data_IF_334246001687
#
_entry.id   IF_334246001687
#
_cell.length_a   1.000
_cell.length_b   1.000
_cell.length_c   1.000
_cell.angle_alpha   90.00
_cell.angle_beta   90.00
_cell.angle_gamma   90.00
#
_symmetry.space_group_name_H-M   'P 1'
#
loop_
_entity.id
_entity.type
_entity.pdbx_description
1 polymer ?
#
# COMPACT_ATOMS: atom_id res chain seq x y z
N UNK A 1 43.65 42.82 -10.56
CA UNK A 1 42.81 42.87 -12.13
C UNK A 1 42.23 41.30 -11.90
N UNK A 2 41.02 41.18 -12.34
CA UNK A 2 40.05 41.73 -13.07
C UNK A 2 38.91 41.78 -12.61
N UNK A 3 37.69 43.31 -12.07
CA UNK A 3 36.60 42.90 -12.00
C UNK A 3 35.32 42.79 -13.49
N UNK A 4 34.64 41.96 -12.69
CA UNK A 4 33.61 41.74 -14.03
C UNK A 4 32.16 41.63 -13.12
N UNK A 5 31.61 43.01 -13.36
CA UNK A 5 30.54 43.63 -13.33
C UNK A 5 29.50 42.49 -13.94
N UNK A 6 28.47 41.80 -13.73
CA UNK A 6 27.25 41.15 -14.07
C UNK A 6 26.17 41.25 -13.59
N UNK A 7 25.42 41.90 -14.43
CA UNK A 7 24.22 43.15 -14.05
C UNK A 7 23.17 42.11 -13.43
N UNK A 8 21.90 43.27 -12.75
CA UNK A 8 21.06 42.52 -11.57
C UNK A 8 19.90 42.07 -12.60
N UNK A 9 19.31 41.12 -13.54
CA UNK A 9 18.84 40.82 -14.60
C UNK A 9 17.23 40.81 -13.32
N UNK A 10 16.94 42.55 -13.45
CA UNK A 10 15.18 42.58 -12.85
C UNK A 10 14.59 42.06 -14.34
N UNK A 11 13.54 40.62 -14.24
CA UNK A 11 12.90 39.80 -14.86
C UNK A 11 11.47 40.89 -14.66
N UNK A 12 10.74 41.18 -15.48
CA UNK A 12 9.16 41.28 -15.61
C UNK A 12 8.46 40.83 -14.79
N UNK A 13 7.47 40.90 -13.87
CA UNK A 13 6.53 40.08 -12.90
C UNK A 13 6.01 39.58 -13.86
N UNK A 14 5.25 39.90 -15.39
CA UNK A 14 4.73 38.85 -16.43
C UNK A 14 5.16 37.25 -16.87
N UNK A 15 6.44 37.52 -17.14
CA UNK A 15 7.50 36.44 -17.17
C UNK A 15 7.19 35.20 -16.57
N UNK A 16 7.29 35.83 -14.52
CA UNK A 16 7.27 34.49 -14.03
C UNK A 16 5.98 34.12 -13.67
N UNK A 17 4.74 34.49 -14.14
CA UNK A 17 3.59 33.54 -13.94
C UNK A 17 3.31 33.05 -14.80
N UNK A 18 3.79 33.09 -15.92
CA UNK A 18 3.41 31.65 -16.75
C UNK A 18 4.53 30.68 -16.43
N UNK A 19 5.88 30.88 -16.33
CA UNK A 19 6.67 29.85 -16.06
C UNK A 19 6.18 28.76 -14.24
N UNK A 20 5.35 29.47 -13.71
CA UNK A 20 4.54 28.50 -12.62
C UNK A 20 3.52 28.07 -13.17
N UNK A 21 3.03 28.17 -14.24
CA UNK A 21 1.89 27.65 -14.58
C UNK A 21 2.65 26.01 -15.90
N UNK A 22 3.52 26.24 -16.78
CA UNK A 22 4.29 24.99 -17.16
C UNK A 22 4.92 24.74 -16.25
N UNK A 23 5.33 24.84 -14.75
CA UNK A 23 5.65 23.79 -14.58
C UNK A 23 5.04 22.63 -13.18
N UNK A 24 3.77 23.52 -13.24
CA UNK A 24 2.51 22.63 -12.81
C UNK A 24 2.25 21.77 -13.30
N UNK A 25 1.79 22.12 -14.73
CA UNK A 25 1.34 21.33 -16.29
C UNK A 25 2.41 20.03 -16.15
N UNK A 26 3.86 20.18 -15.84
CA UNK A 26 4.71 19.10 -16.29
C UNK A 26 4.95 18.04 -14.68
N UNK A 27 4.66 18.46 -13.79
CA UNK A 27 4.54 17.65 -12.35
C UNK A 27 3.10 16.45 -12.60
N UNK A 28 2.29 16.67 -13.33
CA UNK A 28 1.00 16.23 -13.20
C UNK A 28 0.84 14.74 -13.98
N UNK A 29 1.80 13.95 -14.58
CA UNK A 29 1.95 13.11 -15.30
C UNK A 29 2.56 11.68 -14.29
N UNK A 30 3.02 12.27 -13.28
CA UNK A 30 3.56 11.43 -12.14
C UNK A 30 2.67 10.33 -11.22
N UNK A 31 1.67 10.75 -11.02
CA UNK A 31 -0.19 10.40 -10.07
C UNK A 31 -0.37 9.28 -10.85
N UNK A 32 -0.29 9.36 -12.11
CA UNK A 32 -1.07 8.57 -12.90
C UNK A 32 -0.24 6.89 -13.22
N UNK A 33 0.84 6.67 -12.56
CA UNK A 33 1.59 5.45 -12.88
C UNK A 33 1.84 4.97 -11.72
N UNK A 34 0.88 4.89 -10.44
CA UNK A 34 0.96 4.55 -9.34
C UNK A 34 0.52 3.28 -9.56
N UNK A 35 1.03 1.74 -9.47
CA UNK A 35 0.53 0.38 -9.28
C UNK A 35 0.16 0.01 -7.57
N UNK A 36 -0.58 -0.54 -7.85
CA UNK A 36 -1.31 -1.52 -6.50
C UNK A 36 -1.10 -2.53 -6.37
N UNK A 37 0.36 -2.88 -5.32
CA UNK A 37 0.24 -4.72 -5.27
C UNK A 37 -0.98 -4.97 -4.76
N UNK A 38 -2.06 -6.02 -4.77
CA UNK A 38 -3.03 -6.89 -4.72
C UNK A 38 -2.34 -8.11 -4.18
N UNK A 39 -3.05 -8.75 -3.30
CA UNK A 39 -3.28 -10.25 -3.25
C UNK A 39 -4.19 -10.67 -3.84
N UNK A 40 -4.08 -11.87 -5.04
CA UNK A 40 -5.28 -12.53 -5.34
C UNK A 40 -4.89 -14.18 -5.34
N UNK A 41 -5.58 -14.77 -4.68
CA UNK A 41 -5.80 -15.63 -4.55
C UNK A 41 -6.64 -16.97 -5.72
N UNK A 42 -6.03 -17.83 -6.21
CA UNK A 42 -5.93 -18.63 -7.20
C UNK A 42 -6.70 -19.75 -6.45
N UNK A 43 -7.30 -20.93 -7.14
CA UNK A 43 -7.88 -22.10 -7.04
C UNK A 43 -6.70 -23.01 -7.50
N UNK A 44 -6.21 -24.20 -6.66
CA UNK A 44 -5.10 -24.52 -7.81
C UNK A 44 -5.65 -25.83 -8.48
N UNK A 45 -6.95 -26.10 -8.52
CA UNK A 45 -7.57 -27.13 -9.62
C UNK A 45 -7.90 -25.94 -10.67
N UNK A 46 -7.91 -25.00 -10.91
CA UNK A 46 -8.14 -24.20 -12.06
C UNK A 46 -9.74 -23.96 -12.52
N UNK A 47 -10.58 -24.27 -11.65
CA UNK A 47 -12.05 -23.89 -11.79
C UNK A 47 -12.19 -22.88 -11.44
N UNK A 48 -13.08 -21.94 -12.58
CA UNK A 48 -13.58 -20.69 -12.20
C UNK A 48 -14.77 -20.58 -12.62
N UNK A 49 -15.99 -21.53 -12.08
CA UNK A 49 -17.22 -21.34 -12.24
C UNK A 49 -17.73 -20.74 -11.24
N UNK A 50 -19.20 -20.15 -11.68
CA UNK A 50 -20.15 -19.32 -10.72
C UNK A 50 -19.81 -20.08 -9.09
N UNK A 51 -19.63 -21.19 -9.09
CA UNK A 51 -19.91 -22.09 -7.35
C UNK A 51 -18.81 -22.06 -7.59
N UNK A 52 -17.61 -22.02 -7.81
CA UNK A 52 -16.56 -21.19 -7.68
C UNK A 52 -16.13 -20.18 -6.77
N UNK A 53 -16.75 -19.54 -7.33
CA UNK A 53 -16.99 -17.96 -7.01
C UNK A 53 -17.30 -17.89 -5.63
N UNK A 54 -18.78 -18.56 -5.46
CA UNK A 54 -19.20 -18.57 -4.36
C UNK A 54 -18.59 -19.29 -2.74
N UNK A 55 -18.23 -20.13 -3.67
CA UNK A 55 -17.13 -21.30 -2.47
C UNK A 55 -15.85 -20.35 -2.43
N UNK A 56 -15.35 -19.64 -2.75
CA UNK A 56 -13.92 -18.53 -2.45
C UNK A 56 -14.68 -17.60 -1.96
N UNK A 57 -15.87 -17.29 -1.79
CA UNK A 57 -16.07 -16.02 -0.77
C UNK A 57 -16.13 -16.67 0.41
N UNK A 58 -16.96 -18.07 0.78
CA UNK A 58 -17.32 -18.59 1.98
C UNK A 58 -15.97 -19.07 2.41
N UNK A 59 -14.73 -19.42 1.64
CA UNK A 59 -13.47 -19.76 2.54
C UNK A 59 -12.79 -18.60 2.68
N UNK A 60 -12.81 -17.72 1.87
CA UNK A 60 -12.24 -16.19 2.47
C UNK A 60 -12.99 -15.53 3.60
N UNK A 61 -14.17 -15.43 3.81
CA UNK A 61 -15.06 -15.36 5.01
C UNK A 61 -14.73 -16.10 6.06
N UNK A 62 -13.94 -17.27 6.36
CA UNK A 62 -14.28 -17.91 7.08
C UNK A 62 -12.29 -18.23 7.79
N UNK A 63 -11.26 -17.88 6.49
CA UNK A 63 -9.92 -17.27 6.84
C UNK A 63 -9.57 -15.54 7.33
N UNK A 64 -10.82 -14.94 7.05
CA UNK A 64 -10.76 -13.70 7.53
C UNK A 64 -11.31 -14.12 9.22
N UNK A 65 -12.16 -14.80 9.30
CA UNK A 65 -12.92 -15.06 10.67
C UNK A 65 -11.73 -15.51 11.70
N UNK A 66 -10.75 -16.90 11.03
CA UNK A 66 -9.67 -16.99 11.73
C UNK A 66 -8.16 -16.05 12.20
N UNK A 67 -8.18 -15.07 11.01
CA UNK A 67 -7.45 -14.39 11.23
C UNK A 67 -7.90 -13.04 11.97
N UNK A 68 -9.45 -12.56 12.34
CA UNK A 68 -9.87 -12.08 13.49
C UNK A 68 -9.81 -12.75 14.96
N UNK A 69 -9.81 -14.00 14.87
CA UNK A 69 -9.87 -14.81 16.32
C UNK A 69 -8.41 -14.74 16.66
N UNK A 70 -7.52 -14.96 15.96
CA UNK A 70 -6.11 -14.64 15.94
C UNK A 70 -5.96 -13.20 16.39
N UNK A 71 -6.48 -12.07 15.95
CA UNK A 71 -6.13 -10.81 16.35
C UNK A 71 -6.80 -10.13 17.94
N UNK A 72 -7.92 -10.75 18.08
CA UNK A 72 -8.17 -10.94 18.84
C UNK A 72 -7.95 -11.25 20.20
N UNK A 73 -6.92 -12.38 20.00
CA UNK A 73 -6.29 -13.01 20.91
C UNK A 73 -4.46 -12.47 21.36
N UNK A 74 -4.79 -11.30 19.97
CA UNK A 74 -3.49 -10.16 20.50
C UNK A 74 -3.51 -9.51 21.37
N UNK A 75 -2.38 -9.48 22.47
CA UNK A 75 -2.42 -8.61 23.37
C UNK A 75 -2.60 -6.81 22.38
N UNK A 76 -3.39 -6.19 23.29
CA UNK A 76 -3.64 -4.82 22.89
C UNK A 76 -1.92 -4.00 23.00
N UNK A 77 -1.89 -3.15 21.77
CA UNK A 77 -0.71 -2.46 21.53
C UNK A 77 -0.61 -1.30 22.48
N UNK A 78 -0.16 -0.75 23.69
CA UNK A 78 -0.54 0.39 24.24
C UNK A 78 0.58 1.39 23.67
N UNK A 79 -0.01 2.54 23.14
CA UNK A 79 0.78 3.56 22.46
C UNK A 79 1.25 4.78 23.77
N UNK A 80 2.72 4.67 24.19
CA UNK A 80 3.01 5.68 25.30
C UNK A 80 3.04 6.78 25.00
N UNK A 81 3.03 7.56 25.93
CA UNK A 81 3.08 9.58 26.04
C UNK A 81 4.31 10.08 24.82
N UNK A 82 5.23 8.95 24.68
CA UNK A 82 6.28 9.56 23.87
C UNK A 82 6.44 9.01 22.32
N UNK A 83 7.09 9.78 21.62
CA UNK A 83 7.34 9.44 19.90
C UNK A 83 8.14 7.68 19.92
N UNK A 84 8.81 7.79 20.72
CA UNK A 84 9.88 6.40 20.87
C UNK A 84 8.67 5.22 21.38
N UNK A 85 7.80 5.63 22.19
CA UNK A 85 6.86 4.37 22.29
C UNK A 85 5.88 4.13 21.22
N UNK A 86 5.78 5.30 20.56
CA UNK A 86 4.68 5.36 19.37
C UNK A 86 5.18 4.24 18.02
N UNK A 87 6.89 4.77 18.26
CA UNK A 87 7.48 3.76 16.90
C UNK A 87 7.67 2.40 17.28
N UNK A 88 7.89 1.82 18.70
CA UNK A 88 8.16 0.39 19.26
C UNK A 88 6.73 0.02 18.70
N UNK A 89 5.69 0.99 19.30
CA UNK A 89 3.84 0.10 19.25
C UNK A 89 3.57 0.15 17.66
N UNK A 90 4.45 0.89 17.23
CA UNK A 90 4.09 0.99 15.47
C UNK A 90 4.83 -0.33 14.50
N UNK A 91 6.22 -0.80 15.30
CA UNK A 91 6.64 -1.84 14.94
C UNK A 91 6.25 -3.11 15.81
N UNK A 92 5.78 -3.16 16.68
CA UNK A 92 4.52 -4.40 17.36
C UNK A 92 3.57 -5.02 16.41
N UNK A 93 3.16 -3.35 16.00
CA UNK A 93 1.35 -3.37 15.25
C UNK A 93 1.73 -4.59 13.72
N UNK A 94 3.24 -3.73 13.29
CA UNK A 94 3.13 -4.17 11.59
C UNK A 94 3.40 -5.62 11.94
N UNK A 95 4.74 -6.20 13.37
CA UNK A 95 4.84 -7.51 13.33
C UNK A 95 3.58 -8.17 13.21
N UNK A 96 2.51 -8.18 13.96
CA UNK A 96 0.98 -8.43 14.00
C UNK A 96 0.73 -8.68 13.04
N UNK A 97 0.44 -8.00 12.26
CA UNK A 97 -0.23 -7.70 11.12
C UNK A 97 0.49 -8.45 9.52
N UNK A 98 1.92 -8.71 9.67
CA UNK A 98 2.66 -9.50 8.41
C UNK A 98 2.31 -11.20 9.20
N UNK A 99 1.74 -11.23 10.74
CA UNK A 99 1.56 -12.70 11.11
C UNK A 99 0.42 -12.82 11.02
N UNK A 100 -0.53 -11.73 11.28
CA UNK A 100 -2.12 -11.66 10.52
C UNK A 100 -2.34 -12.38 9.14
N UNK A 101 -1.59 -12.12 8.32
CA UNK A 101 -1.24 -12.00 7.23
C UNK A 101 -0.96 -13.75 6.46
N UNK A 102 0.10 -13.96 7.18
CA UNK A 102 0.60 -15.58 7.09
C UNK A 102 -0.20 -16.26 7.46
N UNK A 103 -1.07 -16.09 8.36
CA UNK A 103 -2.68 -16.29 8.91
C UNK A 103 -3.15 -16.78 7.82
N UNK A 104 -3.76 -15.50 7.15
CA UNK A 104 -4.88 -15.63 5.97
C UNK A 104 -4.71 -16.64 4.86
N UNK A 105 -2.80 -16.05 4.61
CA UNK A 105 -2.34 -17.37 3.45
C UNK A 105 -2.34 -18.77 3.79
N UNK A 106 -2.00 -18.67 4.95
CA UNK A 106 -1.76 -20.21 5.70
C UNK A 106 -3.41 -20.89 5.59
N UNK A 107 -3.87 -20.46 5.96
CA UNK A 107 -5.80 -20.59 5.63
C UNK A 107 -6.36 -21.23 4.32
N UNK A 108 -6.08 -20.10 3.14
CA UNK A 108 -6.71 -20.12 1.86
C UNK A 108 -5.53 -21.47 1.12
N UNK A 109 -4.42 -21.47 1.67
CA UNK A 109 -3.07 -22.54 0.99
C UNK A 109 -3.74 -24.13 1.40
N UNK A 110 -4.47 -24.16 2.63
CA UNK A 110 -5.06 -25.33 3.04
C UNK A 110 -6.25 -25.27 2.60
N UNK A 111 -6.78 -24.86 1.63
CA UNK A 111 -8.32 -24.82 0.96
C UNK A 111 -7.60 -24.96 -0.61
N UNK A 112 -5.88 -24.92 -0.65
CA UNK A 112 -6.01 -25.14 -1.74
C UNK A 112 -5.94 -24.10 -2.85
N UNK A 113 -5.73 -23.12 -2.39
CA UNK A 113 -5.57 -21.18 -2.99
C UNK A 113 -4.09 -21.11 -3.10
N UNK A 114 -3.64 -20.82 -3.69
CA UNK A 114 -2.16 -19.76 -4.27
C UNK A 114 -2.33 -18.42 -3.78
N UNK A 115 -1.56 -17.87 -3.50
CA UNK A 115 -1.05 -16.42 -3.08
C UNK A 115 -0.61 -15.81 -4.52
N UNK A 116 -0.78 -15.03 -5.24
CA UNK A 116 -0.30 -14.04 -6.22
C UNK A 116 0.08 -13.05 -5.76
N UNK A 117 0.49 -12.67 -6.29
CA UNK A 117 0.76 -10.75 -6.16
C UNK A 117 0.96 -10.38 -7.89
N UNK A 118 -0.14 -9.26 -7.66
CA UNK A 118 -0.94 -9.18 -9.36
C UNK A 118 -0.48 -7.18 -8.76
N UNK A 119 0.13 -7.04 -9.86
CA UNK A 119 0.75 -5.39 -10.02
C UNK A 119 -0.81 -4.66 -10.86
N UNK A 120 -2.00 -4.02 -10.00
CA UNK A 120 -2.95 -3.35 -11.04
C UNK A 120 -2.36 -1.94 -11.29
N UNK A 121 -3.04 -1.12 -12.02
CA UNK A 121 -2.88 0.18 -12.53
C UNK A 121 -4.15 0.64 -11.27
N UNK A 122 -3.51 1.96 -10.97
CA UNK A 122 -4.63 2.34 -9.85
C UNK A 122 -5.86 3.70 -10.62
#
# INVERSE_FOLDING_TARGET
MTSLYAPPFRMPIAARSRLWLATAILALPLSACTTRSVMNFNRLDGRADAAAVAQFQQDDAICKGEVAKAQAMAAPIYMGRSLADAMEAGMKEGQRNNALRQIMVGCMAQRNYTMTLMTVPN
#
